data_IF_815903427722
#
_entry.id   IF_815903427722
#
_cell.length_a   1.000
_cell.length_b   1.000
_cell.length_c   1.000
_cell.angle_alpha   90.00
_cell.angle_beta   90.00
_cell.angle_gamma   90.00
#
_symmetry.space_group_name_H-M   'P 1'
#
loop_
_entity.id
_entity.type
_entity.pdbx_description
1 polymer ?
#
# COMPACT_ATOMS: atom_id res chain seq x y z
N UNK A 1 -1.10 1.19 -16.47
CA UNK A 1 -1.86 0.32 -15.48
C UNK A 1 -0.90 -1.11 -15.43
N UNK A 2 -0.72 -1.45 -14.27
CA UNK A 2 0.18 -2.42 -14.58
C UNK A 2 -0.24 -4.25 -15.18
N UNK A 3 -1.81 -4.16 -14.82
CA UNK A 3 -2.55 -5.11 -15.39
C UNK A 3 -2.95 -5.10 -16.51
N UNK A 4 -3.17 -4.07 -17.12
CA UNK A 4 -3.21 -4.07 -18.66
C UNK A 4 -2.52 -4.45 -18.81
N UNK A 5 -0.68 -3.71 -19.15
CA UNK A 5 0.43 -4.22 -19.35
C UNK A 5 0.74 -5.61 -19.59
N UNK A 6 0.16 -6.05 -18.37
CA UNK A 6 0.59 -7.40 -17.97
C UNK A 6 -0.68 -8.30 -19.20
N UNK A 7 -1.24 -7.90 -19.21
CA UNK A 7 -2.77 -8.88 -20.14
C UNK A 7 -2.33 -8.50 -21.57
N UNK A 8 -1.30 -7.26 -22.22
CA UNK A 8 -0.91 -6.98 -23.46
C UNK A 8 0.43 -7.86 -23.24
N UNK A 9 0.94 -8.49 -23.17
CA UNK A 9 2.21 -9.24 -22.86
C UNK A 9 3.57 -8.08 -22.80
N UNK A 10 3.30 -7.30 -22.26
CA UNK A 10 4.47 -5.77 -22.63
C UNK A 10 5.00 -6.20 -21.50
N UNK A 11 5.05 -7.31 -20.21
CA UNK A 11 6.10 -7.71 -19.71
C UNK A 11 7.29 -8.82 -20.02
N UNK A 12 6.71 -9.32 -21.64
CA UNK A 12 7.66 -10.05 -22.43
C UNK A 12 8.08 -9.51 -23.34
N UNK A 13 7.63 -8.49 -23.78
CA UNK A 13 8.91 -7.57 -24.68
C UNK A 13 9.66 -6.63 -23.61
N UNK A 14 9.62 -6.43 -22.68
CA UNK A 14 10.61 -6.09 -21.90
C UNK A 14 11.35 -7.41 -21.64
N UNK A 15 11.07 -8.44 -21.43
CA UNK A 15 12.37 -9.34 -21.63
C UNK A 15 13.26 -9.06 -22.33
N UNK A 16 13.01 -8.36 -23.61
CA UNK A 16 14.07 -8.66 -24.80
C UNK A 16 14.92 -7.52 -24.70
N UNK A 17 14.68 -6.57 -23.75
CA UNK A 17 15.27 -4.92 -23.61
C UNK A 17 16.14 -5.73 -22.23
N UNK A 18 17.14 -4.94 -22.48
CA UNK A 18 18.04 -4.58 -21.08
C UNK A 18 17.87 -4.01 -20.00
N UNK A 19 16.63 -3.60 -20.14
CA UNK A 19 15.86 -3.11 -18.52
C UNK A 19 15.59 -4.08 -17.97
N UNK A 20 16.36 -4.30 -16.14
CA UNK A 20 15.44 -5.46 -15.44
C UNK A 20 14.05 -5.28 -15.21
N UNK A 21 13.59 -6.57 -15.07
CA UNK A 21 11.69 -5.97 -15.19
C UNK A 21 11.85 -5.78 -13.69
N UNK A 22 12.82 -6.15 -12.93
CA UNK A 22 12.55 -5.98 -11.09
C UNK A 22 12.53 -4.90 -11.28
N UNK A 23 13.73 -3.77 -11.91
CA UNK A 23 13.62 -1.95 -11.94
C UNK A 23 12.84 -1.74 -12.03
N UNK A 24 11.98 -2.11 -13.14
CA UNK A 24 10.37 -1.25 -13.68
C UNK A 24 9.54 -1.61 -12.52
N UNK A 25 9.45 -2.75 -12.06
CA UNK A 25 8.28 -3.36 -11.13
C UNK A 25 8.41 -2.26 -10.11
N UNK A 26 9.42 -2.08 -9.44
CA UNK A 26 10.03 -1.39 -8.53
C UNK A 26 10.19 0.05 -8.10
N UNK A 27 10.58 0.66 -9.65
CA UNK A 27 10.11 2.47 -10.38
C UNK A 27 8.42 2.44 -10.07
N UNK A 28 7.64 1.42 -10.60
CA UNK A 28 6.11 1.47 -10.64
C UNK A 28 5.72 1.80 -8.93
N UNK A 29 5.78 0.73 -8.22
CA UNK A 29 5.89 0.70 -7.11
C UNK A 29 5.90 2.12 -5.97
N UNK A 30 7.40 2.51 -6.01
CA UNK A 30 7.94 3.66 -5.86
C UNK A 30 6.52 5.32 -6.11
N UNK A 31 6.70 4.94 -7.96
CA UNK A 31 5.33 5.77 -8.22
C UNK A 31 4.13 5.86 -7.79
N UNK A 32 3.68 4.67 -7.31
CA UNK A 32 2.49 4.79 -6.73
C UNK A 32 2.45 5.18 -5.33
N UNK A 33 3.27 4.89 -4.43
CA UNK A 33 3.65 5.06 -3.27
C UNK A 33 3.59 6.76 -3.38
N UNK A 34 4.60 7.30 -3.93
CA UNK A 34 4.89 8.49 -4.03
C UNK A 34 3.46 9.27 -4.57
N UNK A 35 3.13 8.88 -5.40
CA UNK A 35 1.66 9.55 -6.07
C UNK A 35 0.25 9.45 -4.69
N UNK A 36 0.07 8.36 -4.03
CA UNK A 36 -0.31 8.32 -2.43
C UNK A 36 0.11 9.26 -1.39
N UNK A 37 1.19 9.19 -1.45
CA UNK A 37 1.54 10.30 -0.25
C UNK A 37 1.02 11.73 -1.22
N UNK A 38 1.19 12.15 -2.19
CA UNK A 38 0.68 13.75 -2.53
C UNK A 38 -0.49 13.52 -2.11
N UNK A 39 -1.86 12.61 -2.50
CA UNK A 39 -2.96 12.36 -2.57
C UNK A 39 -3.25 12.57 -1.48
N UNK A 40 -2.89 11.64 -0.01
CA UNK A 40 -3.50 11.95 1.25
C UNK A 40 -3.16 13.11 2.09
N UNK A 41 -1.95 13.64 1.52
CA UNK A 41 -1.72 14.93 1.94
C UNK A 41 -2.79 15.78 1.85
N UNK A 42 -3.57 16.06 0.47
CA UNK A 42 -4.09 16.81 -0.15
C UNK A 42 -5.77 16.62 -0.11
N UNK A 43 -6.00 15.25 0.77
CA UNK A 43 -7.03 15.02 1.14
C UNK A 43 -7.33 14.92 2.60
N UNK A 44 -6.15 15.10 3.40
CA UNK A 44 -6.16 15.23 4.97
C UNK A 44 -6.17 16.72 5.00
N UNK A 45 -5.30 17.70 4.20
CA UNK A 45 -5.78 18.86 4.01
C UNK A 45 -6.68 19.71 3.96
N UNK A 46 -7.87 19.25 2.67
CA UNK A 46 -9.13 19.03 2.30
C UNK A 46 -9.87 18.98 3.26
N UNK A 47 -9.44 17.54 3.72
CA UNK A 47 -10.86 17.56 4.99
C UNK A 47 -10.88 17.87 6.24
N UNK A 48 -10.22 18.97 6.36
CA UNK A 48 -10.70 19.93 7.57
C UNK A 48 -10.45 19.47 9.11
N UNK A 49 -9.24 18.62 9.21
CA UNK A 49 -8.48 18.03 10.09
C UNK A 49 -7.82 18.95 10.62
N UNK A 50 -8.25 20.32 10.85
CA UNK A 50 -7.63 21.62 10.65
C UNK A 50 -7.17 21.78 13.00
N UNK A 51 -7.48 20.64 13.26
CA UNK A 51 -6.20 20.59 14.41
C UNK A 51 -4.83 19.89 14.33
N UNK A 52 -5.22 19.77 13.36
CA UNK A 52 -3.73 18.68 13.00
C UNK A 52 -2.53 19.51 12.40
N UNK A 53 -1.32 19.84 12.78
CA UNK A 53 -0.36 20.42 12.07
C UNK A 53 0.06 19.82 11.42
N UNK A 54 0.68 20.90 9.77
CA UNK A 54 1.07 19.96 8.54
C UNK A 54 2.31 19.38 8.83
N UNK A 55 2.80 18.80 9.52
CA UNK A 55 3.98 18.16 10.34
C UNK A 55 3.03 16.82 10.52
N UNK A 56 2.45 16.36 11.15
CA UNK A 56 1.30 15.47 11.59
C UNK A 56 0.87 15.04 10.46
N UNK A 57 -0.12 16.00 9.72
CA UNK A 57 -0.50 15.61 8.22
C UNK A 57 0.31 14.24 7.05
N UNK A 58 1.67 14.88 7.26
CA UNK A 58 3.03 14.94 6.51
C UNK A 58 2.86 13.20 7.32
N UNK A 59 3.14 13.18 8.59
CA UNK A 59 3.41 11.98 9.46
C UNK A 59 2.48 10.74 9.08
N UNK A 60 0.72 11.21 8.92
CA UNK A 60 0.17 9.92 8.46
C UNK A 60 -0.26 9.89 7.05
N UNK A 61 0.52 11.18 6.43
CA UNK A 61 0.31 10.45 4.88
C UNK A 61 1.99 9.47 4.48
N UNK A 62 2.68 9.85 5.05
CA UNK A 62 4.09 8.68 4.87
C UNK A 62 3.90 7.40 5.30
N UNK A 63 2.82 7.37 6.66
CA UNK A 63 2.13 5.90 6.96
C UNK A 63 1.15 5.17 5.99
N UNK A 64 0.26 6.01 5.52
CA UNK A 64 -0.74 5.35 4.63
C UNK A 64 -0.27 5.56 2.67
N UNK A 65 1.23 6.20 2.82
CA UNK A 65 1.38 6.32 1.12
C UNK A 65 2.13 4.71 0.91
N UNK A 66 3.12 3.63 1.43
CA UNK A 66 3.44 2.87 1.32
C UNK A 66 2.06 1.10 1.20
N UNK A 67 1.17 1.62 1.40
CA UNK A 67 0.05 1.07 1.12
C UNK A 67 -0.58 0.94 -0.16
N UNK A 68 -0.53 1.98 -1.20
CA UNK A 68 -0.93 2.53 -2.51
C UNK A 68 0.26 0.94 -3.67
N UNK A 69 1.86 1.15 -2.53
CA UNK A 69 2.51 0.12 -3.73
C UNK A 69 2.57 -1.06 -3.14
N UNK A 70 2.39 -1.05 -2.16
CA UNK A 70 1.88 -2.57 -1.78
C UNK A 70 0.64 -3.72 -2.32
N UNK A 71 -0.40 -2.52 -2.11
CA UNK A 71 -1.82 -2.90 -3.34
C UNK A 71 -1.34 -2.91 -4.73
N UNK A 72 -1.16 -1.92 -5.08
CA UNK A 72 -0.06 -1.77 -6.52
C UNK A 72 0.57 -3.27 -7.30
N UNK A 73 1.21 -3.68 -6.28
CA UNK A 73 2.36 -5.04 -6.60
C UNK A 73 1.77 -6.46 -6.44
N UNK A 74 1.03 -6.11 -4.80
CA UNK A 74 0.21 -7.30 -5.07
C UNK A 74 -0.97 -7.56 -6.01
N UNK A 75 -1.74 -7.11 -6.42
CA UNK A 75 -2.21 -6.84 -8.12
C UNK A 75 -1.65 -7.33 -8.61
N UNK A 76 -0.43 -6.80 -9.48
CA UNK A 76 0.30 -7.19 -10.81
C UNK A 76 0.92 -8.61 -10.41
N UNK A 77 1.52 -8.79 -9.22
CA UNK A 77 1.90 -10.42 -8.89
C UNK A 77 0.77 -11.40 -8.65
N UNK A 78 -0.30 -10.83 -8.23
CA UNK A 78 -1.59 -12.43 -8.09
C UNK A 78 -3.04 -12.17 -9.23
N UNK A 79 -3.39 -10.82 -9.75
CA UNK A 79 -4.04 -10.57 -10.62
C UNK A 79 -3.37 -11.22 -11.46
N UNK A 80 -4.11 -12.34 -12.71
CA UNK A 80 -4.35 -12.39 -13.94
C UNK A 80 -4.76 -11.43 -15.56
N UNK A 81 -5.86 -11.03 -14.67
CA UNK A 81 -6.42 -10.66 -15.69
C UNK A 81 -7.44 -9.12 -14.60
N UNK A 82 -7.48 -8.13 -15.26
CA UNK A 82 -8.03 -6.38 -15.16
C UNK A 82 -9.53 -6.68 -14.46
N UNK A 83 -10.09 -7.59 -15.18
CA UNK A 83 -11.49 -8.27 -14.27
C UNK A 83 -11.28 -8.99 -13.12
N UNK A 84 -10.31 -9.94 -13.08
CA UNK A 84 -9.62 -10.26 -11.76
C UNK A 84 -9.02 -9.53 -10.82
N UNK A 85 -8.67 -8.43 -10.99
CA UNK A 85 -8.12 -7.45 -10.62
C UNK A 85 -9.15 -6.17 -10.11
N UNK A 86 -9.92 -5.90 -10.65
CA UNK A 86 -10.79 -5.17 -9.77
C UNK A 86 -11.45 -5.66 -9.28
N UNK A 87 -11.99 -7.12 -9.17
CA UNK A 87 -12.66 -8.00 -8.49
C UNK A 87 -11.65 -8.05 -6.62
N UNK A 88 -10.73 -8.09 -7.19
CA UNK A 88 -9.56 -7.99 -6.19
C UNK A 88 -9.91 -6.84 -5.20
N UNK A 89 -9.65 -5.54 -6.04
CA UNK A 89 -9.68 -4.44 -5.19
C UNK A 89 -11.13 -3.97 -4.68
N UNK A 90 -11.42 -4.75 -5.02
CA UNK A 90 -13.46 -4.11 -4.48
C UNK A 90 -13.36 -5.23 -3.22
N UNK A 91 -12.86 -6.60 -2.82
CA UNK A 91 -13.09 -7.26 -2.23
C UNK A 91 -11.96 -6.92 -0.80
N UNK A 92 -10.56 -6.58 -1.70
CA UNK A 92 -9.97 -5.92 -0.35
C UNK A 92 -10.12 -4.69 0.23
N UNK A 93 -10.91 -3.91 -0.48
CA UNK A 93 -11.31 -2.98 0.12
C UNK A 93 -12.22 -2.84 1.39
N UNK A 94 -13.38 -3.64 1.59
CA UNK A 94 -13.66 -4.47 2.29
C UNK A 94 -13.07 -4.80 3.57
N UNK A 95 -11.76 -5.70 3.38
CA UNK A 95 -11.07 -6.13 4.18
C UNK A 95 -10.03 -4.39 4.85
N UNK A 96 -9.87 -3.55 4.35
CA UNK A 96 -9.13 -2.63 4.20
C UNK A 96 -9.36 -1.42 4.89
N UNK A 97 -10.95 -1.62 4.99
CA UNK A 97 -11.88 -0.61 5.88
C UNK A 97 -11.90 -1.12 6.98
N UNK A 98 -12.06 -2.23 7.29
CA UNK A 98 -12.20 -2.73 8.69
C UNK A 98 -11.35 -2.53 10.33
N UNK A 99 -10.35 -1.71 10.20
CA UNK A 99 -9.43 -1.21 10.92
C UNK A 99 -9.89 0.18 11.04
N UNK A 100 -10.82 0.90 10.15
CA UNK A 100 -10.88 2.51 10.52
C UNK A 100 -12.60 2.03 11.24
N UNK A 101 -12.96 1.10 11.06
CA UNK A 101 -14.35 0.87 11.92
C UNK A 101 -14.85 -0.10 13.47
N UNK A 102 -13.44 -0.53 13.25
CA UNK A 102 -13.48 -1.52 14.90
C UNK A 102 -12.66 -0.20 16.02
N UNK A 103 -13.19 0.22 16.72
CA UNK A 103 -12.75 0.53 18.05
C UNK A 103 -11.51 0.14 18.28
N UNK A 104 -10.60 0.61 18.85
CA UNK A 104 -9.08 -0.06 19.33
C UNK A 104 -8.67 0.17 20.50
N UNK A 105 -9.69 -0.73 21.47
CA UNK A 105 -9.64 -0.64 22.78
C UNK A 105 -9.60 -2.54 23.00
N UNK A 106 -8.25 -2.50 23.74
CA UNK A 106 -8.26 -4.25 24.16
C UNK A 106 -7.17 -4.74 23.24
N UNK A 107 -7.06 -6.20 24.06
CA UNK A 107 -6.33 -7.54 23.10
C UNK A 107 -6.78 -7.77 21.68
N UNK A 108 -8.26 -7.58 21.62
CA UNK A 108 -9.08 -8.05 20.39
C UNK A 108 -8.33 -6.58 19.04
N UNK A 109 -7.96 -6.03 19.66
CA UNK A 109 -7.17 -4.82 17.82
C UNK A 109 -6.41 -5.62 17.70
N UNK A 110 -5.61 -5.90 18.13
CA UNK A 110 -4.63 -7.11 17.53
C UNK A 110 -4.55 -8.34 16.60
N UNK A 111 -5.85 -8.71 16.37
CA UNK A 111 -6.37 -9.69 15.42
C UNK A 111 -6.62 -8.57 13.72
N UNK A 112 -6.55 -7.61 14.36
CA UNK A 112 -6.15 -6.60 13.06
C UNK A 112 -4.69 -6.24 12.38
N UNK A 113 -4.27 -6.41 13.47
CA UNK A 113 -2.53 -6.33 13.24
C UNK A 113 -1.93 -6.87 11.99
N UNK A 114 -2.27 -8.15 11.09
CA UNK A 114 -2.58 -8.86 10.17
C UNK A 114 -2.98 -7.68 8.90
N UNK A 115 -3.58 -7.09 9.17
CA UNK A 115 -4.63 -5.82 8.14
C UNK A 115 -3.64 -4.97 7.81
N UNK A 116 -3.17 -4.73 6.48
CA UNK A 116 -2.12 -3.20 6.17
C UNK A 116 -2.38 -1.87 6.82
N UNK A 117 -3.59 -1.65 6.18
CA UNK A 117 -4.38 0.16 6.89
C UNK A 117 -4.93 -0.59 8.17
N UNK A 118 -4.34 -1.42 9.09
CA UNK A 118 -4.52 -1.28 10.22
C UNK A 118 -3.08 -0.35 11.22
N UNK A 119 -2.20 -0.20 10.30
CA UNK A 119 -0.83 0.43 10.70
C UNK A 119 -0.97 1.61 10.59
N UNK A 120 -1.76 2.37 9.29
CA UNK A 120 -1.64 3.65 8.86
C UNK A 120 -3.11 4.48 10.03
N UNK A 121 -3.91 3.49 10.42
CA UNK A 121 -5.33 3.67 11.23
C UNK A 121 -4.85 3.94 12.66
N UNK A 122 -4.02 3.43 13.41
CA UNK A 122 -2.91 3.39 13.98
C UNK A 122 -2.07 4.75 14.60
N UNK A 123 -1.50 5.06 13.52
CA UNK A 123 -0.98 6.48 13.52
C UNK A 123 -1.41 7.43 13.33
N UNK A 124 -2.40 7.39 12.70
CA UNK A 124 -3.67 8.52 12.76
C UNK A 124 -4.34 8.40 13.95
N UNK A 125 -4.59 7.81 15.10
CA UNK A 125 -5.54 7.30 16.27
C UNK A 125 -4.41 8.29 16.98
N UNK A 126 -3.22 7.32 17.83
CA UNK A 126 -2.13 8.40 18.31
C UNK A 126 -2.16 9.68 18.09
N UNK A 127 -1.71 10.03 16.40
CA UNK A 127 -1.64 11.27 16.05
C UNK A 127 -2.81 12.36 16.71
N UNK A 128 -3.84 11.80 16.42
CA UNK A 128 -4.93 12.59 17.05
C UNK A 128 -5.24 12.40 18.50
N UNK A 129 -4.80 11.71 19.08
CA UNK A 129 -4.50 11.66 20.77
C UNK A 129 -3.52 12.26 21.65
N UNK A 130 -2.60 13.13 20.57
CA UNK A 130 -1.51 13.73 21.35
C UNK A 130 -0.33 12.68 21.57
N UNK A 131 -0.47 11.58 21.19
CA UNK A 131 0.83 10.71 21.44
C UNK A 131 2.12 10.19 21.09
N UNK A 132 3.32 9.94 21.32
CA UNK A 132 4.51 9.93 21.60
C UNK A 132 4.78 8.84 20.32
N UNK A 133 3.46 8.00 20.38
CA UNK A 133 4.10 6.45 19.79
C UNK A 133 4.45 6.54 17.89
N UNK A 134 3.77 7.72 17.55
CA UNK A 134 3.19 8.40 16.06
C UNK A 134 4.60 7.29 15.19
N UNK A 135 5.64 7.26 15.24
CA UNK A 135 6.67 6.67 14.26
C UNK A 135 6.69 5.47 14.51
N UNK A 136 6.30 4.88 15.98
CA UNK A 136 6.36 3.30 15.67
C UNK A 136 5.48 2.89 14.47
N UNK A 137 4.28 3.33 14.60
CA UNK A 137 3.50 3.16 14.13
C UNK A 137 3.32 3.61 12.30
N UNK A 138 4.55 4.32 11.90
CA UNK A 138 4.55 4.39 11.35
C UNK A 138 5.61 3.49 10.53
N UNK A 139 6.66 3.15 11.45
CA UNK A 139 7.51 2.20 10.90
C UNK A 139 7.10 0.32 10.99
N UNK A 140 5.74 0.27 11.50
CA UNK A 140 5.37 -0.70 11.33
C UNK A 140 4.41 -0.71 10.12
N UNK A 141 4.10 0.36 9.55
CA UNK A 141 3.06 0.00 7.90
C UNK A 141 4.38 0.55 6.93
N UNK A 142 5.74 0.93 7.28
CA UNK A 142 6.62 0.82 6.17
C UNK A 142 7.13 -0.54 5.85
N UNK A 143 7.03 -1.18 7.54
CA UNK A 143 7.66 -2.67 7.27
C UNK A 143 6.38 -3.81 6.80
N UNK A 144 5.58 -3.82 7.19
CA UNK A 144 4.54 -4.29 6.71
C UNK A 144 4.57 -4.32 4.83
N UNK A 145 4.08 -3.25 4.57
CA UNK A 145 3.52 -2.48 3.06
C UNK A 145 5.32 -2.86 2.50
N UNK A 146 6.56 -3.11 3.39
CA UNK A 146 7.45 -3.11 2.21
C UNK A 146 7.78 -4.54 1.47
N UNK A 147 7.34 -5.47 3.35
CA UNK A 147 7.45 -6.82 2.76
C UNK A 147 6.10 -7.61 2.34
N UNK A 148 5.06 -7.11 2.08
CA UNK A 148 4.11 -7.23 1.04
C UNK A 148 4.63 -6.99 -0.24
N UNK A 149 5.13 -5.64 -0.81
CA UNK A 149 5.67 -5.26 -1.89
C UNK A 149 6.68 -6.11 -2.56
N UNK A 150 7.72 -6.41 -1.24
CA UNK A 150 8.90 -7.73 -1.72
C UNK A 150 8.73 -8.92 -1.82
N UNK A 151 7.38 -9.32 -1.43
CA UNK A 151 7.46 -10.83 -1.25
C UNK A 151 6.38 -10.59 -3.31
N UNK A 152 5.71 -9.96 -3.15
CA UNK A 152 4.85 -9.73 -4.76
C UNK A 152 5.49 -9.25 -5.79
N UNK A 153 7.12 -8.70 -5.78
CA UNK A 153 7.87 -8.66 -6.47
C UNK A 153 8.65 -10.12 -6.40
N UNK A 154 9.36 -10.83 -5.48
CA UNK A 154 9.85 -12.07 -5.51
C UNK A 154 8.89 -12.63 -6.56
N UNK A 155 7.80 -13.11 -6.18
CA UNK A 155 6.46 -13.84 -7.01
C UNK A 155 6.91 -13.52 -8.91
N UNK A 156 6.41 -12.26 -8.87
CA UNK A 156 6.37 -11.94 -10.22
C UNK A 156 7.33 -12.00 -10.91
N UNK A 157 8.82 -11.96 -10.25
CA UNK A 157 9.67 -12.20 -11.02
C UNK A 157 10.38 -14.03 -10.89
N UNK A 158 9.46 -14.78 -10.46
CA UNK A 158 9.33 -16.33 -10.12
C UNK A 158 8.77 -16.85 -11.33
N UNK A 159 7.22 -15.95 -11.66
CA UNK A 159 6.32 -16.76 -12.38
C UNK A 159 6.96 -17.08 -13.96
N UNK A 160 8.29 -16.17 -14.08
CA UNK A 160 8.89 -16.61 -15.25
C UNK A 160 9.64 -17.59 -15.35
N UNK A 161 10.32 -18.13 -14.58
CA UNK A 161 10.97 -19.58 -14.72
C UNK A 161 10.01 -20.82 -15.30
N UNK A 162 8.74 -20.94 -15.27
CA UNK A 162 8.13 -21.69 -15.44
C UNK A 162 7.19 -21.99 -16.47
N UNK A 163 7.06 -21.05 -17.61
CA UNK A 163 6.90 -20.98 -18.85
C UNK A 163 8.07 -20.37 -20.04
#
# INVERSE_FOLDING_TARGET
>A
MLLGEKEDRVWDALAVTPVSLRGYLAWRAVGATLGAGCACTVCLWLGGLGTMGIAQVCCVALAAAPLAGATAMALAAWAADTLRGFAAVKLSFVVLVLPAVVPGSGIGQWLLAPVPSWWPAQAYRELAAGGALTPVWVAGSVLVCGAITAVALRRAARHRIAH
#
